data_IF_658924250687
#
_entry.id   IF_658924250687
#
_cell.length_a   1.000
_cell.length_b   1.000
_cell.length_c   1.000
_cell.angle_alpha   90.00
_cell.angle_beta   90.00
_cell.angle_gamma   90.00
#
_symmetry.space_group_name_H-M   'P 1'
#
loop_
_entity.id
_entity.type
_entity.pdbx_description
1 polymer ?
#
# COMPACT_ATOMS: atom_id res chain seq x y z
N UNK A 1 14.02 23.82 1.07
CA UNK A 1 13.23 24.67 1.78
C UNK A 1 12.32 24.44 2.12
N UNK A 2 11.64 24.34 3.15
CA UNK A 2 10.15 23.13 3.37
C UNK A 2 8.98 24.60 3.70
N UNK A 3 8.16 24.63 2.67
CA UNK A 3 6.96 26.07 2.79
C UNK A 3 5.90 25.12 3.90
N UNK A 4 6.28 25.75 5.37
CA UNK A 4 5.04 25.32 6.25
C UNK A 4 3.87 25.90 6.23
N UNK A 5 3.17 25.66 5.31
CA UNK A 5 1.37 26.02 5.73
C UNK A 5 1.36 24.79 6.82
N UNK A 6 0.87 25.73 7.93
CA UNK A 6 0.60 25.04 9.25
C UNK A 6 -0.09 23.60 9.45
N UNK A 7 0.51 22.48 9.58
CA UNK A 7 0.25 20.99 9.52
C UNK A 7 0.47 19.96 8.02
N UNK A 8 1.26 20.67 7.05
CA UNK A 8 0.90 19.57 6.08
C UNK A 8 2.61 19.76 6.05
N UNK A 9 3.02 18.64 5.68
CA UNK A 9 4.73 17.77 5.87
C UNK A 9 4.55 16.90 4.30
N UNK A 10 5.37 16.82 3.85
CA UNK A 10 5.76 16.35 2.56
C UNK A 10 6.77 15.79 1.81
N UNK A 11 7.21 15.10 1.49
CA UNK A 11 8.49 14.10 1.26
C UNK A 11 8.10 13.53 -0.79
N UNK A 12 9.15 13.67 -1.36
CA UNK A 12 9.10 13.18 -2.44
C UNK A 12 9.69 11.74 -2.36
N UNK A 13 9.19 10.64 -3.18
CA UNK A 13 9.95 9.74 -3.01
C UNK A 13 10.06 9.13 -4.67
N UNK A 14 11.48 7.92 -4.63
CA UNK A 14 11.98 7.56 -5.61
C UNK A 14 11.23 6.58 -6.07
N UNK A 15 10.31 5.57 -5.13
CA UNK A 15 9.58 4.12 -5.41
C UNK A 15 8.43 4.30 -4.56
N UNK A 16 7.63 3.46 -5.19
CA UNK A 16 6.46 2.78 -3.92
C UNK A 16 6.13 1.88 -4.64
N UNK A 17 5.70 0.73 -3.77
CA UNK A 17 5.33 -0.62 -3.87
C UNK A 17 3.90 -1.21 -3.29
N UNK A 18 3.05 -1.74 -3.88
CA UNK A 18 2.27 -2.13 -3.19
C UNK A 18 2.22 -3.91 -3.66
N UNK A 19 2.06 -4.82 -2.07
CA UNK A 19 1.88 -5.91 -2.67
C UNK A 19 0.62 -6.36 -3.15
N UNK A 20 0.43 -7.17 -4.22
CA UNK A 20 -0.71 -7.86 -4.42
C UNK A 20 -0.52 -9.10 -4.24
N UNK A 21 -2.17 -10.18 -3.93
CA UNK A 21 -1.93 -11.32 -3.85
C UNK A 21 -2.39 -11.66 -5.01
N UNK A 22 -1.37 -12.86 -5.61
CA UNK A 22 -2.21 -13.57 -7.50
C UNK A 22 -3.51 -13.81 -7.06
N UNK A 23 -4.16 -14.61 -5.47
CA UNK A 23 -4.79 -15.18 -5.73
C UNK A 23 -6.46 -14.19 -5.23
N UNK A 24 -6.29 -12.81 -5.11
CA UNK A 24 -7.11 -11.79 -5.13
C UNK A 24 -8.01 -11.55 -6.20
N UNK A 25 -7.17 -11.94 -7.29
CA UNK A 25 -7.61 -11.58 -8.56
C UNK A 25 -8.93 -13.25 -9.40
N UNK A 26 -8.63 -13.76 -8.66
CA UNK A 26 -9.16 -15.10 -8.93
C UNK A 26 -11.03 -15.05 -8.31
N UNK A 27 -11.16 -14.40 -7.67
CA UNK A 27 -12.26 -14.39 -7.00
C UNK A 27 -13.15 -13.63 -7.93
N UNK A 28 -13.24 -13.18 -8.83
CA UNK A 28 -14.06 -12.26 -9.70
C UNK A 28 -14.67 -12.81 -10.41
N UNK A 29 -13.62 -13.97 -11.26
CA UNK A 29 -14.39 -14.97 -12.03
C UNK A 29 -14.75 -16.40 -11.60
N UNK A 30 -15.31 -16.91 -10.96
CA UNK A 30 -15.86 -17.77 -10.53
C UNK A 30 -17.20 -18.00 -10.24
N UNK A 31 -18.47 -18.14 -11.10
CA UNK A 31 -19.45 -18.43 -11.03
C UNK A 31 -19.46 -20.50 -11.47
N UNK A 32 -19.58 -21.26 -10.85
CA UNK A 32 -19.73 -22.34 -11.41
C UNK A 32 -18.83 -23.51 -11.59
N UNK A 33 -18.55 -24.26 -11.07
CA UNK A 33 -18.22 -25.57 -10.70
C UNK A 33 -17.64 -26.15 -10.08
N UNK A 34 -17.54 -27.15 -8.50
CA UNK A 34 -16.82 -27.65 -8.22
C UNK A 34 -16.36 -28.89 -8.62
N UNK A 35 -15.34 -29.61 -8.24
CA UNK A 35 -15.50 -30.99 -7.75
C UNK A 35 -13.95 -31.82 -7.77
N UNK A 36 -13.76 -32.02 -6.12
CA UNK A 36 -12.95 -32.90 -5.59
C UNK A 36 -11.78 -32.63 -5.23
N UNK A 37 -11.22 -32.78 -3.87
CA UNK A 37 -10.17 -33.92 -3.07
C UNK A 37 -8.60 -33.82 -3.30
N UNK A 38 -7.92 -33.43 -2.83
CA UNK A 38 -6.70 -33.37 -2.38
C UNK A 38 -6.58 -32.44 -0.85
N UNK A 39 -6.16 -33.69 0.27
CA UNK A 39 -5.84 -33.07 1.22
C UNK A 39 -3.91 -32.75 1.54
N UNK A 40 -3.44 -31.99 0.89
CA UNK A 40 -2.57 -30.66 0.66
C UNK A 40 -2.83 -29.59 2.51
N UNK A 41 -2.13 -30.59 3.01
CA UNK A 41 -1.66 -29.08 3.98
C UNK A 41 -0.64 -28.13 3.30
N UNK A 42 -0.84 -27.43 2.11
CA UNK A 42 -0.26 -26.55 1.84
C UNK A 42 -0.34 -25.39 2.42
N UNK A 43 0.90 -25.26 3.29
CA UNK A 43 1.10 -24.03 3.33
C UNK A 43 2.11 -23.24 1.87
N UNK A 44 0.51 -22.63 1.47
CA UNK A 44 0.59 -21.92 0.62
C UNK A 44 1.70 -20.71 1.14
N UNK A 45 2.85 -20.60 1.50
CA UNK A 45 3.25 -19.51 0.94
C UNK A 45 2.82 -18.80 -0.56
N UNK A 46 2.15 -18.31 0.06
CA UNK A 46 1.76 -17.10 -1.38
C UNK A 46 2.42 -16.15 -1.65
N UNK A 47 2.81 -16.24 -3.00
CA UNK A 47 3.97 -15.59 -3.86
C UNK A 47 3.41 -14.35 -3.94
N UNK A 48 3.44 -13.02 -2.69
CA UNK A 48 3.05 -12.09 -3.15
C UNK A 48 3.71 -11.28 -4.06
N UNK A 49 3.11 -11.12 -5.12
CA UNK A 49 3.98 -9.64 -5.77
C UNK A 49 4.07 -8.42 -5.79
N UNK A 50 5.09 -8.01 -5.84
CA UNK A 50 5.12 -6.74 -5.42
C UNK A 50 4.85 -5.94 -6.73
N UNK A 51 3.87 -4.71 -6.80
CA UNK A 51 3.62 -3.74 -7.87
C UNK A 51 4.29 -2.76 -7.46
N UNK A 52 4.92 -2.35 -8.55
CA UNK A 52 5.39 -0.92 -8.09
C UNK A 52 5.54 -0.11 -8.84
N UNK A 53 6.16 1.32 -8.50
CA UNK A 53 5.97 2.93 -9.47
C UNK A 53 7.09 3.44 -8.85
N UNK A 54 7.33 3.97 -9.79
CA UNK A 54 9.00 5.11 -9.74
C UNK A 54 8.45 6.61 -9.85
N UNK A 55 9.18 7.11 -9.50
CA UNK A 55 8.52 9.02 -9.60
C UNK A 55 9.03 9.08 -11.30
N UNK A 56 9.50 8.27 -12.21
CA UNK A 56 9.78 8.37 -13.77
C UNK A 56 8.46 7.88 -14.53
N UNK A 57 7.51 7.12 -13.76
CA UNK A 57 6.40 6.33 -14.77
C UNK A 57 5.42 6.94 -14.32
N UNK A 58 4.95 8.21 -13.89
CA UNK A 58 3.70 8.76 -13.91
C UNK A 58 3.15 10.09 -14.26
N UNK A 59 2.39 10.67 -14.39
CA UNK A 59 1.69 11.96 -14.68
C UNK A 59 2.41 13.16 -13.45
N UNK A 60 3.15 12.81 -12.85
CA UNK A 60 3.99 13.83 -12.20
C UNK A 60 4.97 12.95 -11.10
N UNK A 61 5.48 13.88 -9.76
CA UNK A 61 6.21 13.23 -8.86
C UNK A 61 5.79 12.39 -7.97
N UNK A 62 6.13 11.11 -7.38
CA UNK A 62 5.55 10.26 -6.22
C UNK A 62 5.91 10.98 -4.87
N UNK A 63 4.46 11.54 -4.39
CA UNK A 63 5.27 12.43 -3.52
C UNK A 63 3.96 11.88 -1.89
N UNK A 64 4.77 11.78 -1.11
CA UNK A 64 3.88 10.90 0.45
C UNK A 64 3.75 12.33 1.79
N UNK A 65 2.53 12.79 1.70
CA UNK A 65 1.70 14.01 2.49
C UNK A 65 1.25 13.59 3.10
N UNK A 66 1.90 14.35 4.23
CA UNK A 66 1.24 14.03 6.07
C UNK A 66 0.50 15.80 6.25
N UNK A 67 -0.73 15.43 6.68
CA UNK A 67 -1.84 16.18 6.93
C UNK A 67 -2.39 16.25 8.60
N UNK A 68 -1.86 17.58 9.08
CA UNK A 68 -2.48 17.65 10.26
C UNK A 68 -1.37 16.42 11.68
N UNK A 69 -0.91 15.73 11.18
CA UNK A 69 -0.17 14.78 11.62
C UNK A 69 -1.81 13.16 11.95
N UNK A 70 -2.34 13.65 11.16
CA UNK A 70 -4.03 12.38 11.53
C UNK A 70 -4.05 12.08 10.12
N UNK A 71 -3.43 12.24 8.90
CA UNK A 71 -3.57 11.60 7.37
C UNK A 71 -2.68 11.64 6.40
N UNK A 72 -2.36 10.51 6.10
CA UNK A 72 -1.28 10.42 5.27
C UNK A 72 -1.96 9.35 4.02
N UNK A 73 -1.42 10.34 2.85
CA UNK A 73 -1.56 10.20 1.63
C UNK A 73 -0.60 10.22 0.59
N UNK A 74 -0.80 9.00 -0.20
CA UNK A 74 0.16 8.99 -1.24
C UNK A 74 -0.30 8.99 -2.46
N UNK A 75 0.72 9.93 -2.99
CA UNK A 75 0.47 10.60 -4.91
C UNK A 75 1.54 10.39 -5.79
N UNK A 76 0.91 9.99 -7.12
CA UNK A 76 1.79 10.13 -8.14
C UNK A 76 0.76 11.60 -9.38
N UNK A 77 1.29 12.67 -9.45
CA UNK A 77 0.77 13.19 -9.84
C UNK A 77 -0.96 13.72 -9.55
N UNK A 78 -1.97 13.72 -10.61
CA UNK A 78 -3.03 14.09 -9.99
C UNK A 78 -3.98 12.85 -9.46
N UNK A 79 -2.91 11.48 -9.57
CA UNK A 79 -3.90 10.29 -8.78
C UNK A 79 -3.60 10.09 -7.32
N UNK A 80 -4.02 9.71 -6.62
CA UNK A 80 -4.46 9.39 -5.09
C UNK A 80 -4.13 7.70 -5.30
N UNK A 81 -2.75 7.48 -4.75
CA UNK A 81 -2.73 5.46 -4.44
C UNK A 81 -2.80 5.71 -3.37
N UNK A 82 -2.89 5.76 -2.80
CA UNK A 82 -3.42 5.67 -0.95
C UNK A 82 -3.84 6.91 -0.39
N UNK A 83 -4.37 6.54 0.82
CA UNK A 83 -5.31 7.68 1.65
C UNK A 83 -5.74 6.31 3.10
N UNK A 84 -5.01 7.17 4.16
CA UNK A 84 -5.94 6.84 5.41
C UNK A 84 -5.45 7.63 6.38
N UNK A 85 -6.47 7.31 7.73
CA UNK A 85 -6.13 8.10 8.51
C UNK A 85 -5.81 7.37 9.39
N UNK A 86 -4.75 8.19 10.43
CA UNK A 86 -3.71 7.83 11.69
C UNK A 86 -4.63 7.99 12.78
N UNK A 87 -5.75 7.60 12.89
CA UNK A 87 -6.56 7.81 13.80
C UNK A 87 -6.34 6.16 14.84
N UNK A 88 -6.27 5.83 15.96
CA UNK A 88 -6.48 5.04 16.20
C UNK A 88 -5.74 3.95 15.39
N UNK A 89 -4.80 3.74 15.20
CA UNK A 89 -4.02 2.77 14.03
C UNK A 89 -3.27 1.62 14.79
N UNK A 90 -3.41 1.54 16.10
CA UNK A 90 -2.32 0.89 16.52
C UNK A 90 -2.96 -0.83 16.51
N UNK A 91 -4.47 -1.18 16.30
CA UNK A 91 -5.10 -2.33 16.14
C UNK A 91 -4.85 -2.73 15.16
N UNK A 92 -4.64 -1.78 13.26
CA UNK A 92 -4.67 -1.85 12.34
C UNK A 92 -3.29 -1.58 11.67
N UNK A 93 -2.90 -0.77 11.84
CA UNK A 93 -1.15 -0.56 10.76
C UNK A 93 0.01 -0.41 12.02
N UNK A 94 0.69 -1.56 11.11
CA UNK A 94 2.16 -1.50 11.91
C UNK A 94 3.23 -0.69 10.95
N UNK A 95 4.07 -0.35 11.34
CA UNK A 95 5.19 0.56 10.49
C UNK A 95 6.52 -0.04 10.76
N UNK A 96 7.12 -0.11 9.73
CA UNK A 96 8.85 -0.51 10.01
C UNK A 96 9.64 0.44 9.16
N UNK A 97 10.85 0.56 9.75
CA UNK A 97 11.54 1.95 8.87
C UNK A 97 12.88 1.17 8.95
N UNK A 98 13.61 1.19 7.34
CA UNK A 98 14.42 0.40 7.42
C UNK A 98 15.50 1.36 6.29
N UNK A 99 16.28 1.76 6.95
CA UNK A 99 17.16 3.08 5.78
C UNK A 99 16.46 3.90 5.53
N UNK A 100 16.04 4.32 4.56
CA UNK A 100 15.39 5.77 3.64
C UNK A 100 14.22 5.23 3.38
N UNK A 101 13.75 3.56 3.47
CA UNK A 101 12.73 2.95 3.28
C UNK A 101 11.58 2.61 4.53
N UNK A 102 10.24 3.23 4.14
CA UNK A 102 9.17 2.55 5.27
C UNK A 102 8.31 1.29 4.58
N UNK A 103 7.83 0.27 5.46
CA UNK A 103 6.70 -0.67 5.38
C UNK A 103 5.32 -0.42 5.87
N UNK A 104 4.51 -0.30 4.89
CA UNK A 104 3.56 0.13 6.38
C UNK A 104 2.30 -1.44 5.56
N UNK A 105 2.12 -2.26 6.92
CA UNK A 105 1.32 -3.39 7.21
C UNK A 105 0.00 -3.32 7.50
N UNK A 106 -0.86 -2.93 6.90
CA UNK A 106 -2.40 -2.85 7.01
C UNK A 106 -3.00 -4.05 7.50
N UNK A 107 -3.76 -3.93 8.76
CA UNK A 107 -5.06 -5.37 8.42
C UNK A 107 -6.03 -4.66 8.78
N UNK A 108 -6.47 -5.08 7.81
CA UNK A 108 -8.37 -4.80 7.81
C UNK A 108 -9.06 -6.23 8.21
N UNK A 109 -9.68 -6.06 9.27
CA UNK A 109 -10.84 -6.87 9.88
C UNK A 109 -11.89 -6.63 8.59
#
# INVERSE_FOLDING_TARGET
>A
MATSSSGVKSWLLDKYAKQVDKYAKQVECRDGAAVNNAVESMSSKGSGEWKQISSLEGDGSLQMTLIEDKHLMLSSGSQIRESFALVNTAQWLKTYCKGDSVLFVVRMN
#
